data_IF_222933414807
#
_entry.id   IF_222933414807
#
_cell.length_a   1.000
_cell.length_b   1.000
_cell.length_c   1.000
_cell.angle_alpha   90.00
_cell.angle_beta   90.00
_cell.angle_gamma   90.00
#
_symmetry.space_group_name_H-M   'P 1'
#
loop_
_entity.id
_entity.type
_entity.pdbx_description
1 polymer ?
#
# COMPACT_ATOMS: atom_id res chain seq x y z
N UNK A 1 -24.93 21.77 -39.02
CA UNK A 1 -26.37 20.78 -38.12
C UNK A 1 -26.08 19.45 -38.23
N UNK A 2 -24.90 19.00 -37.29
CA UNK A 2 -25.26 17.48 -37.09
C UNK A 2 -24.74 17.37 -35.31
N UNK A 3 -25.73 17.22 -34.74
CA UNK A 3 -25.68 16.86 -33.11
C UNK A 3 -26.12 15.71 -33.03
N UNK A 4 -24.60 14.73 -32.48
CA UNK A 4 -24.73 13.78 -32.35
C UNK A 4 -24.47 13.42 -30.82
N UNK A 5 -25.66 13.95 -30.21
CA UNK A 5 -25.34 14.01 -28.48
C UNK A 5 -25.04 12.03 -28.56
N UNK A 6 -23.83 11.90 -28.65
CA UNK A 6 -23.46 10.51 -27.76
C UNK A 6 -23.94 10.09 -26.37
N UNK A 7 -25.23 9.42 -25.70
CA UNK A 7 -25.28 8.87 -24.55
C UNK A 7 -24.09 8.16 -24.12
N UNK A 8 -23.13 8.38 -23.10
CA UNK A 8 -22.06 7.33 -22.64
C UNK A 8 -23.00 6.73 -22.03
N UNK A 9 -23.21 5.54 -22.06
CA UNK A 9 -23.67 4.34 -21.65
C UNK A 9 -22.70 4.28 -19.94
N UNK A 10 -23.27 4.63 -18.89
CA UNK A 10 -22.83 4.25 -17.68
C UNK A 10 -22.41 3.09 -17.70
N UNK A 11 -21.35 2.59 -17.49
CA UNK A 11 -21.53 0.96 -17.26
C UNK A 11 -21.72 0.90 -15.23
N UNK A 12 -22.72 0.15 -15.57
CA UNK A 12 -23.27 0.40 -14.49
C UNK A 12 -22.55 -1.10 -13.43
N UNK A 13 -21.31 -0.57 -12.84
CA UNK A 13 -20.81 -1.78 -12.07
C UNK A 13 -21.93 -2.58 -11.17
N UNK A 14 -21.54 -4.31 -11.13
CA UNK A 14 -22.58 -4.90 -10.06
C UNK A 14 -23.06 -4.67 -8.86
N UNK A 15 -23.83 -4.61 -8.11
CA UNK A 15 -23.88 -4.32 -6.53
C UNK A 15 -22.76 -5.39 -5.82
N UNK A 16 -22.32 -4.85 -4.92
CA UNK A 16 -21.21 -6.28 -4.02
C UNK A 16 -22.18 -5.93 -3.02
N UNK A 17 -22.38 -7.45 -2.85
CA UNK A 17 -23.10 -8.36 -1.13
C UNK A 17 -21.44 -8.15 0.16
N UNK A 18 -21.88 -7.60 0.88
CA UNK A 18 -20.80 -8.01 1.76
C UNK A 18 -20.85 -9.37 2.91
N UNK A 19 -20.28 -10.12 3.00
CA UNK A 19 -19.70 -11.75 3.19
C UNK A 19 -18.80 -11.30 4.50
N UNK A 20 -19.55 -11.92 5.53
CA UNK A 20 -18.45 -11.46 7.18
C UNK A 20 -17.56 -13.10 6.74
N UNK A 21 -16.50 -13.27 7.74
CA UNK A 21 -15.65 -14.12 7.39
C UNK A 21 -15.58 -14.01 9.44
N UNK A 22 -16.14 -15.55 9.97
CA UNK A 22 -15.81 -15.76 11.14
C UNK A 22 -16.66 -14.68 12.35
N UNK A 23 -16.51 -14.67 13.56
CA UNK A 23 -17.16 -13.89 14.30
C UNK A 23 -16.90 -11.99 13.77
N UNK A 24 -15.47 -11.77 13.75
CA UNK A 24 -15.80 -10.25 13.44
C UNK A 24 -16.20 -9.32 11.82
N UNK A 25 -17.34 -8.90 12.55
CA UNK A 25 -17.76 -7.68 11.35
C UNK A 25 -16.61 -6.86 10.52
N UNK A 26 -15.71 -7.20 11.09
CA UNK A 26 -15.04 -5.44 10.30
C UNK A 26 -13.90 -6.66 8.73
N UNK A 27 -13.92 -8.24 9.54
CA UNK A 27 -13.44 -9.31 8.30
C UNK A 27 -14.28 -9.80 7.37
N UNK A 28 -14.32 -9.21 6.19
CA UNK A 28 -15.43 -9.47 5.40
C UNK A 28 -14.77 -9.52 3.96
N UNK A 29 -15.31 -9.99 3.06
CA UNK A 29 -15.10 -10.21 1.52
C UNK A 29 -16.40 -9.37 0.76
N UNK A 30 -16.28 -8.88 -0.60
CA UNK A 30 -17.52 -8.27 -0.65
C UNK A 30 -17.25 -8.83 -2.33
N UNK A 31 -18.52 -9.83 -2.48
CA UNK A 31 -18.83 -10.56 -3.72
C UNK A 31 -20.12 -10.37 -4.55
N UNK A 32 -19.91 -10.41 -5.85
CA UNK A 32 -21.27 -9.86 -6.56
C UNK A 32 -22.26 -10.03 -6.47
N UNK A 33 -23.33 -9.37 -6.57
CA UNK A 33 -24.67 -9.65 -6.25
C UNK A 33 -25.63 -10.52 -7.38
N UNK A 34 -25.08 -10.79 -8.38
CA UNK A 34 -25.18 -11.43 -9.56
C UNK A 34 -25.06 -12.89 -9.01
N UNK A 35 -23.38 -13.41 -9.00
CA UNK A 35 -23.54 -14.78 -8.57
C UNK A 35 -24.19 -15.44 -8.38
N UNK A 36 -24.82 -16.69 -9.44
CA UNK A 36 -25.35 -18.02 -8.89
C UNK A 36 -24.80 -18.49 -7.38
N UNK A 37 -26.21 -18.98 -6.78
CA UNK A 37 -26.04 -18.82 -5.78
C UNK A 37 -25.07 -20.34 -5.03
N UNK A 38 -24.66 -21.15 -5.82
CA UNK A 38 -23.90 -22.10 -5.97
C UNK A 38 -22.66 -21.50 -6.42
N UNK A 39 -22.20 -20.83 -7.23
CA UNK A 39 -20.91 -20.39 -7.25
C UNK A 39 -20.28 -18.90 -5.75
N UNK A 40 -21.29 -18.61 -5.63
CA UNK A 40 -21.09 -17.88 -4.33
C UNK A 40 -20.77 -18.75 -3.13
N UNK A 41 -21.49 -19.55 -3.11
CA UNK A 41 -20.87 -20.97 -1.84
C UNK A 41 -19.76 -21.24 -1.99
N UNK A 42 -19.22 -21.87 -3.17
CA UNK A 42 -18.35 -22.33 -3.34
C UNK A 42 -16.93 -21.53 -3.33
N UNK A 43 -16.84 -20.29 -3.67
CA UNK A 43 -16.35 -18.98 -3.79
C UNK A 43 -16.13 -18.45 -2.14
N UNK A 44 -16.90 -18.46 -1.48
CA UNK A 44 -16.92 -17.99 -0.01
C UNK A 44 -16.35 -19.23 0.64
N UNK A 45 -16.79 -20.44 0.43
CA UNK A 45 -16.15 -21.46 1.10
C UNK A 45 -14.42 -21.91 0.88
N UNK A 46 -14.37 -21.10 -0.51
CA UNK A 46 -12.46 -21.17 -0.57
C UNK A 46 -12.08 -19.71 -0.56
N UNK A 47 -12.48 -18.82 -0.18
CA UNK A 47 -11.98 -18.40 0.29
C UNK A 47 -11.67 -17.88 2.21
N UNK A 48 -12.78 -18.85 2.62
CA UNK A 48 -12.70 -18.99 4.36
C UNK A 48 -11.31 -19.91 4.38
N UNK A 49 -11.05 -20.94 3.11
CA UNK A 49 -10.35 -22.19 3.43
C UNK A 49 -9.10 -21.62 3.34
N UNK A 50 -8.77 -20.21 2.79
CA UNK A 50 -7.62 -19.80 2.53
C UNK A 50 -7.48 -18.17 2.90
N UNK A 51 -8.37 -18.39 4.43
CA UNK A 51 -8.17 -17.07 4.79
C UNK A 51 -6.83 -16.57 5.96
N UNK A 52 -5.68 -17.30 6.21
CA UNK A 52 -4.78 -16.77 6.28
C UNK A 52 -3.79 -15.89 5.55
N UNK A 53 -4.21 -16.46 4.34
CA UNK A 53 -3.01 -15.26 2.91
C UNK A 53 -3.64 -13.74 3.13
N UNK A 54 -5.04 -13.75 3.92
CA UNK A 54 -5.97 -12.44 3.75
C UNK A 54 -4.98 -11.47 4.80
N UNK A 55 -5.21 -10.27 5.11
CA UNK A 55 -4.80 -9.44 6.21
C UNK A 55 -5.39 -8.35 6.66
N UNK A 56 -6.25 -7.97 7.16
CA UNK A 56 -6.99 -7.02 7.93
C UNK A 56 -6.36 -5.78 8.69
N UNK A 57 -5.55 -6.16 9.23
CA UNK A 57 -4.63 -5.49 10.07
C UNK A 57 -2.90 -5.51 9.44
N UNK A 58 -2.09 -4.94 10.15
CA UNK A 58 -0.83 -5.01 9.96
C UNK A 58 0.10 -5.97 10.67
N UNK A 59 -0.86 -6.64 11.83
CA UNK A 59 -0.20 -7.91 12.39
C UNK A 59 -0.09 -9.06 12.20
N UNK A 60 -1.82 -8.62 11.41
CA UNK A 60 -1.96 -10.28 10.66
C UNK A 60 -1.14 -10.19 9.25
N UNK A 61 -0.17 -9.42 9.35
CA UNK A 61 0.90 -9.46 7.68
C UNK A 61 1.85 -9.45 8.62
N UNK A 62 2.68 -10.63 8.36
CA UNK A 62 4.03 -11.32 8.60
C UNK A 62 4.76 -10.62 7.71
N UNK A 63 6.28 -9.96 7.75
CA UNK A 63 7.02 -10.06 7.18
C UNK A 63 7.39 -11.40 6.50
N UNK A 64 8.11 -10.70 4.84
CA UNK A 64 8.49 -11.77 4.02
C UNK A 64 9.89 -12.09 4.41
N UNK A 65 10.25 -13.32 4.84
CA UNK A 65 11.55 -13.81 4.79
C UNK A 65 12.66 -13.43 4.39
N UNK A 66 13.49 -12.99 5.22
CA UNK A 66 15.01 -12.44 4.51
C UNK A 66 15.79 -13.61 3.85
N UNK A 67 16.00 -14.79 3.94
CA UNK A 67 16.25 -15.82 3.08
C UNK A 67 15.62 -15.51 1.58
N UNK A 68 13.95 -15.89 2.23
CA UNK A 68 13.44 -15.72 0.24
C UNK A 68 13.77 -14.26 -0.35
N UNK A 69 13.37 -13.37 0.27
CA UNK A 69 13.85 -12.11 -0.24
C UNK A 69 14.15 -10.38 0.30
N UNK A 70 15.04 -10.11 -0.13
CA UNK A 70 15.57 -8.75 0.45
C UNK A 70 15.33 -7.83 -0.54
N UNK A 71 15.10 -6.85 -0.25
CA UNK A 71 14.97 -5.55 -0.84
C UNK A 71 16.49 -4.35 -0.64
N UNK A 72 16.94 -4.27 -1.81
CA UNK A 72 18.22 -3.36 -1.31
C UNK A 72 18.12 -2.24 -2.21
N UNK A 73 18.31 -0.78 -1.55
CA UNK A 73 18.30 0.51 -2.55
C UNK A 73 19.05 0.12 -3.17
N UNK A 74 19.53 0.63 -4.36
CA UNK A 74 20.08 0.82 -5.70
C UNK A 74 20.72 2.15 -5.84
N UNK A 75 21.59 3.13 -4.11
CA UNK A 75 22.18 3.57 -4.04
C UNK A 75 23.28 4.05 -4.66
N UNK A 76 23.45 5.23 -5.59
CA UNK A 76 24.65 5.37 -6.11
C UNK A 76 25.75 5.57 -5.01
N UNK A 77 26.82 4.86 -4.83
CA UNK A 77 28.07 4.94 -3.73
C UNK A 77 28.55 6.43 -3.89
N UNK A 78 28.61 7.02 -5.11
CA UNK A 78 29.17 8.42 -5.21
C UNK A 78 27.97 9.49 -5.07
N UNK A 79 27.24 9.27 -4.60
CA UNK A 79 26.22 10.65 -4.09
C UNK A 79 26.12 10.55 -2.30
N UNK A 80 26.67 11.75 -2.01
CA UNK A 80 26.73 12.21 -0.55
C UNK A 80 25.16 12.03 0.09
N UNK A 81 25.24 11.36 1.03
CA UNK A 81 24.09 11.11 1.65
C UNK A 81 23.87 12.79 2.01
N UNK A 82 22.04 13.19 2.23
CA UNK A 82 21.91 14.25 2.54
C UNK A 82 20.60 14.20 3.81
N UNK A 83 21.18 15.02 4.40
CA UNK A 83 20.09 15.51 5.71
C UNK A 83 19.20 16.33 5.47
N UNK A 84 18.02 16.29 5.16
CA UNK A 84 16.73 17.29 5.16
C UNK A 84 17.17 18.26 6.65
N UNK A 85 16.57 19.87 6.46
CA UNK A 85 16.30 20.74 7.94
C UNK A 85 15.02 20.00 8.16
N UNK A 86 15.21 20.19 9.85
CA UNK A 86 13.54 19.61 10.15
C UNK A 86 12.74 21.21 9.69
N UNK A 87 11.58 20.83 9.49
CA UNK A 87 10.05 21.32 9.48
C UNK A 87 9.72 21.49 10.85
N UNK A 88 9.14 22.59 11.28
CA UNK A 88 8.11 22.63 12.10
C UNK A 88 6.76 22.59 11.60
N UNK A 89 6.08 21.02 12.09
CA UNK A 89 4.56 21.04 11.71
C UNK A 89 3.91 21.72 12.63
N UNK A 90 2.68 21.73 12.54
CA UNK A 90 1.94 22.50 13.44
C UNK A 90 0.99 21.09 14.64
N UNK A 91 0.57 21.70 15.50
CA UNK A 91 0.29 21.05 16.45
C UNK A 91 -0.53 19.23 16.46
N UNK A 92 -1.19 19.55 14.98
CA UNK A 92 -2.32 18.76 14.37
C UNK A 92 -1.51 17.81 13.71
N UNK A 93 -0.61 18.24 13.34
CA UNK A 93 0.37 17.13 12.04
C UNK A 93 1.32 16.42 13.10
N UNK A 94 1.87 17.13 13.52
CA UNK A 94 2.69 16.71 14.68
C UNK A 94 2.38 15.46 16.03
N UNK A 95 1.13 15.91 16.08
CA UNK A 95 0.20 14.50 16.46
C UNK A 95 -0.06 13.49 15.57
N UNK A 96 -0.85 13.58 14.55
CA UNK A 96 -1.08 12.86 13.53
C UNK A 96 0.27 11.68 13.02
N UNK A 97 1.98 12.47 12.98
CA UNK A 97 2.97 11.69 12.94
C UNK A 97 3.09 11.18 13.92
N UNK A 98 3.43 11.24 15.17
CA UNK A 98 3.33 10.59 16.50
C UNK A 98 2.22 9.59 16.61
N UNK A 99 1.41 9.83 15.82
CA UNK A 99 0.34 8.26 16.36
C UNK A 99 1.09 7.43 15.21
N UNK A 100 0.94 7.86 13.91
CA UNK A 100 1.42 6.95 12.67
C UNK A 100 2.71 5.94 13.37
N UNK A 101 3.77 6.70 13.69
CA UNK A 101 4.95 6.04 14.11
C UNK A 101 5.17 5.32 15.05
N UNK A 102 4.03 5.52 16.02
CA UNK A 102 3.77 4.27 17.72
C UNK A 102 3.25 3.38 16.86
N UNK A 103 1.94 3.81 15.85
CA UNK A 103 1.69 2.21 15.57
C UNK A 103 2.90 1.24 14.89
N UNK A 104 3.68 2.13 13.84
CA UNK A 104 4.61 1.45 12.93
C UNK A 104 5.62 0.91 14.09
N UNK A 105 6.18 1.48 15.18
CA UNK A 105 6.96 0.94 15.54
C UNK A 105 6.60 0.10 16.99
N UNK A 106 4.93 -0.54 16.90
CA UNK A 106 4.31 -1.57 17.55
C UNK A 106 4.41 -2.73 16.89
N UNK A 107 4.21 -2.25 15.56
CA UNK A 107 4.02 -3.48 14.64
C UNK A 107 5.85 -3.54 14.17
N UNK A 108 6.39 -2.97 14.35
CA UNK A 108 8.04 -3.71 14.32
C UNK A 108 8.25 -3.07 13.03
N UNK A 109 7.37 -2.40 12.23
CA UNK A 109 7.88 -2.33 10.99
C UNK A 109 8.94 -0.98 10.75
N UNK A 110 9.19 -0.24 12.03
CA UNK A 110 10.21 0.93 12.07
C UNK A 110 10.71 0.56 13.29
N UNK A 111 12.28 0.75 13.54
CA UNK A 111 12.86 0.91 14.78
C UNK A 111 13.78 2.50 14.80
N UNK A 112 14.20 2.53 15.74
CA UNK A 112 14.90 4.10 16.08
C UNK A 112 16.50 3.89 15.83
N UNK A 113 17.27 4.52 15.03
CA UNK A 113 18.54 4.44 14.11
C UNK A 113 18.83 5.75 14.88
N UNK A 114 20.36 5.71 15.92
CA UNK A 114 21.44 7.23 16.26
C UNK A 114 21.95 7.06 14.82
N UNK A 115 22.25 8.43 14.57
CA UNK A 115 23.10 9.35 13.77
C UNK A 115 22.66 8.27 11.84
N UNK A 116 21.64 8.57 11.55
CA UNK A 116 21.11 7.72 10.35
C UNK A 116 22.33 8.96 9.18
N UNK A 117 22.65 8.25 8.18
CA UNK A 117 23.12 8.87 6.40
C UNK A 117 22.33 9.70 6.11
N UNK A 118 21.38 9.41 5.82
CA UNK A 118 20.22 9.68 5.47
C UNK A 118 19.12 10.30 6.08
N UNK A 119 18.37 11.84 5.90
CA UNK A 119 16.93 12.15 6.79
C UNK A 119 16.30 12.97 6.24
N UNK A 120 15.04 12.48 5.92
CA UNK A 120 13.72 13.09 5.13
C UNK A 120 12.38 13.44 6.22
N UNK A 121 12.19 14.63 5.91
CA UNK A 121 10.71 14.67 6.66
C UNK A 121 9.52 14.04 6.14
N UNK A 122 8.87 14.51 7.24
CA UNK A 122 7.50 13.76 7.22
C UNK A 122 6.90 15.00 5.99
N UNK A 123 5.65 14.24 5.66
CA UNK A 123 4.68 15.31 4.94
C UNK A 123 3.13 14.51 5.61
N UNK A 124 2.45 15.78 5.76
CA UNK A 124 0.99 15.06 6.30
C UNK A 124 -0.11 15.71 5.55
N UNK A 125 -0.82 14.53 4.85
CA UNK A 125 -1.73 14.70 3.75
C UNK A 125 -3.39 14.84 4.54
N UNK A 126 -4.56 15.27 4.27
CA UNK A 126 -5.64 15.07 4.46
C UNK A 126 -6.32 14.64 3.72
N UNK A 127 -6.64 13.11 3.72
CA UNK A 127 -7.83 12.07 2.58
C UNK A 127 -8.80 12.48 2.87
N UNK A 128 -9.78 12.78 1.73
CA UNK A 128 -10.98 12.54 1.10
C UNK A 128 -12.18 12.80 2.51
N UNK A 129 -11.91 11.20 3.20
CA UNK A 129 -12.33 10.91 4.36
C UNK A 129 -11.93 11.49 5.71
N UNK A 130 -11.70 12.48 5.81
CA UNK A 130 -11.16 13.43 6.72
C UNK A 130 -9.68 13.15 7.64
N UNK A 131 -9.13 11.61 7.15
CA UNK A 131 -7.86 11.26 8.00
C UNK A 131 -7.17 11.39 7.68
N UNK A 132 -5.84 11.56 8.24
CA UNK A 132 -4.13 11.99 8.01
C UNK A 132 -3.65 11.33 7.61
N UNK A 133 -2.90 11.41 6.48
CA UNK A 133 -1.93 10.21 6.01
C UNK A 133 -0.61 10.65 6.25
N UNK A 134 0.15 10.28 7.09
CA UNK A 134 1.33 10.47 6.62
C UNK A 134 2.64 10.27 5.93
N UNK A 135 3.10 11.04 5.14
CA UNK A 135 3.92 10.54 4.25
C UNK A 135 5.59 10.76 4.28
N UNK A 136 6.41 10.09 3.75
CA UNK A 136 7.84 10.36 3.77
C UNK A 136 8.40 11.09 2.18
N UNK A 137 9.21 11.89 2.64
CA UNK A 137 10.02 12.91 1.56
C UNK A 137 10.86 12.47 1.08
N UNK A 138 11.10 11.43 0.12
CA UNK A 138 12.22 10.66 -0.28
C UNK A 138 12.87 11.02 -1.64
N UNK A 139 12.59 12.68 -1.80
CA UNK A 139 12.98 12.87 -3.13
C UNK A 139 14.65 13.28 -3.12
N UNK A 140 15.24 13.06 -2.36
CA UNK A 140 16.79 13.39 -2.27
C UNK A 140 17.27 11.78 -2.20
N UNK A 141 16.42 11.09 -1.76
CA UNK A 141 16.91 9.58 -1.87
C UNK A 141 16.93 8.98 -3.29
N UNK A 142 15.88 9.18 -4.01
CA UNK A 142 14.79 9.05 -5.33
C UNK A 142 16.27 9.18 -5.80
N UNK A 143 16.20 10.73 -6.06
CA UNK A 143 17.30 11.16 -7.19
C UNK A 143 18.78 10.34 -7.29
N UNK A 144 18.82 9.83 -5.46
CA UNK A 144 20.02 8.86 -4.95
C UNK A 144 20.58 7.99 -5.77
N UNK A 145 19.17 7.03 -6.17
CA UNK A 145 19.17 5.62 -6.17
C UNK A 145 18.76 5.89 -8.04
N UNK A 146 19.59 4.73 -8.30
CA UNK A 146 19.50 4.88 -9.88
C UNK A 146 17.98 3.46 -9.98
N UNK A 147 17.34 4.42 -11.16
CA UNK A 147 15.97 3.89 -11.45
C UNK A 147 15.71 2.52 -12.26
N UNK A 148 15.32 1.71 -11.65
CA UNK A 148 14.97 0.63 -12.15
C UNK A 148 14.29 0.45 -13.51
N UNK A 149 14.66 0.07 -14.60
CA UNK A 149 15.05 0.00 -16.12
C UNK A 149 13.78 -0.98 -16.55
N UNK A 150 13.07 -1.53 -15.46
CA UNK A 150 11.65 -2.64 -15.57
C UNK A 150 10.40 -1.69 -15.69
N UNK A 151 9.74 -1.92 -17.10
CA UNK A 151 9.01 -1.07 -18.03
C UNK A 151 7.67 -1.10 -16.66
N UNK A 152 7.03 -0.05 -16.52
CA UNK A 152 5.74 0.52 -16.33
C UNK A 152 4.64 -0.49 -17.35
N UNK A 153 3.87 -1.80 -16.49
CA UNK A 153 2.52 -1.61 -17.58
C UNK A 153 2.03 -0.52 -18.18
N UNK A 154 1.68 -0.82 -19.54
CA UNK A 154 0.52 0.03 -19.84
C UNK A 154 -0.54 0.08 -19.49
N UNK A 155 -1.31 1.19 -18.79
CA UNK A 155 -2.53 1.22 -18.35
C UNK A 155 -4.02 0.36 -19.53
N UNK A 156 -3.55 0.49 -20.68
CA UNK A 156 -4.41 0.16 -21.66
C UNK A 156 -4.36 -1.23 -22.44
N UNK A 157 -3.10 -1.67 -21.91
CA UNK A 157 -2.95 -3.43 -22.35
C UNK A 157 -3.68 -4.40 -20.92
N UNK A 158 -3.31 -3.52 -20.12
CA UNK A 158 -3.53 -4.09 -18.67
C UNK A 158 -5.41 -3.66 -19.05
N UNK A 159 -6.14 -3.23 -19.15
CA UNK A 159 -7.69 -3.08 -19.04
C UNK A 159 -8.17 -3.98 -20.17
N UNK A 160 -7.25 -4.11 -21.62
CA UNK A 160 -8.06 -4.86 -22.65
C UNK A 160 -7.70 -6.50 -22.37
N UNK A 161 -6.65 -6.61 -21.55
CA UNK A 161 -6.61 -7.65 -20.79
C UNK A 161 -7.72 -8.24 -20.09
N UNK A 162 -8.53 -7.59 -19.07
CA UNK A 162 -9.92 -7.63 -18.56
C UNK A 162 -10.93 -7.48 -19.79
N UNK A 163 -11.13 -7.13 -20.55
CA UNK A 163 -12.65 -6.92 -21.24
C UNK A 163 -13.11 -8.33 -21.89
N UNK A 164 -12.60 -9.01 -21.75
CA UNK A 164 -12.85 -10.47 -22.66
C UNK A 164 -13.39 -11.68 -21.26
N UNK A 165 -13.09 -11.27 -20.19
CA UNK A 165 -13.55 -12.15 -19.13
C UNK A 165 -14.76 -11.75 -17.86
N UNK A 166 -15.47 -12.28 -18.12
CA UNK A 166 -16.65 -12.34 -17.56
C UNK A 166 -16.94 -12.25 -15.99
N UNK A 167 -16.05 -11.89 -15.41
CA UNK A 167 -15.50 -11.81 -13.90
C UNK A 167 -14.41 -11.49 -13.98
N UNK A 168 -14.30 -10.57 -12.79
CA UNK A 168 -13.19 -10.17 -12.11
C UNK A 168 -12.73 -9.76 -10.82
N UNK A 169 -11.93 -10.16 -10.13
CA UNK A 169 -11.15 -10.25 -9.29
C UNK A 169 -10.64 -9.02 -8.44
N UNK A 170 -10.57 -8.31 -7.22
CA UNK A 170 -9.85 -6.98 -7.19
C UNK A 170 -8.86 -7.58 -5.90
N UNK A 171 -7.73 -8.14 -6.08
CA UNK A 171 -6.82 -8.10 -4.60
C UNK A 171 -6.14 -6.84 -4.46
N UNK A 172 -6.67 -6.35 -3.40
CA UNK A 172 -5.14 -5.74 -2.97
C UNK A 172 -4.15 -5.89 -1.79
N UNK A 173 -2.99 -5.70 -2.07
CA UNK A 173 -1.69 -6.15 -1.31
C UNK A 173 -1.39 -5.61 -0.21
N UNK A 174 -2.14 -6.01 0.96
CA UNK A 174 -2.08 -5.42 1.93
C UNK A 174 -0.32 -4.94 2.17
N UNK A 175 -0.31 -3.27 2.62
CA UNK A 175 0.86 -2.70 2.89
C UNK A 175 1.99 -3.25 2.52
N UNK A 176 2.33 -3.82 1.41
CA UNK A 176 3.51 -4.56 0.38
C UNK A 176 4.74 -4.31 0.77
N UNK A 177 4.71 -2.76 0.92
CA UNK A 177 6.04 -1.92 1.27
C UNK A 177 6.76 -2.10 2.39
N UNK A 178 5.36 -2.69 3.72
CA UNK A 178 5.74 -2.82 5.05
C UNK A 178 6.71 -4.47 4.95
N UNK A 179 6.01 -5.29 4.64
CA UNK A 179 6.29 -6.64 4.17
C UNK A 179 7.71 -6.97 4.08
N UNK A 180 8.08 -6.32 3.08
CA UNK A 180 9.51 -6.75 2.64
C UNK A 180 10.39 -6.01 3.67
N UNK A 181 11.23 -6.73 4.52
CA UNK A 181 12.12 -6.44 5.62
C UNK A 181 13.15 -6.03 4.92
N UNK A 182 13.76 -4.99 5.27
CA UNK A 182 15.38 -4.00 4.70
C UNK A 182 16.18 -4.32 5.47
N UNK A 183 17.91 -5.00 4.82
CA UNK A 183 18.78 -5.02 5.68
C UNK A 183 18.78 -4.38 6.37
N UNK A 184 19.52 -4.72 7.73
CA UNK A 184 19.97 -3.69 8.70
C UNK A 184 20.45 -2.50 8.69
N UNK A 185 22.07 -3.52 7.20
CA UNK A 185 22.62 -2.14 6.58
C UNK A 185 21.58 -0.71 6.18
N UNK A 186 20.86 -1.05 5.59
CA UNK A 186 19.71 0.21 5.21
C UNK A 186 19.00 0.88 6.13
N UNK A 187 18.27 -0.09 6.88
CA UNK A 187 17.91 0.42 8.11
C UNK A 187 18.91 1.16 9.58
N UNK A 188 20.00 1.38 9.34
CA UNK A 188 20.68 2.54 9.76
C UNK A 188 21.11 3.68 8.97
N UNK A 189 20.85 3.65 7.89
CA UNK A 189 21.12 4.91 6.66
C UNK A 189 19.53 5.48 6.82
N UNK A 190 18.39 5.02 7.23
CA UNK A 190 17.83 6.00 7.27
C UNK A 190 16.61 6.35 7.91
N UNK A 191 16.38 7.54 8.83
CA UNK A 191 15.89 8.00 9.29
C UNK A 191 14.59 9.13 8.71
N UNK A 192 13.27 8.94 10.14
CA UNK A 192 12.46 9.87 9.47
C UNK A 192 12.63 11.09 10.10
N UNK A 193 12.72 12.25 9.89
CA UNK A 193 12.57 13.41 10.95
C UNK A 193 11.01 13.67 11.47
N UNK A 194 10.71 12.91 12.31
CA UNK A 194 9.58 13.34 13.63
C UNK A 194 9.41 14.72 14.29
#
# INVERSE_FOLDING_TARGET
>A
MLSSGGKSDEVKCEDLVKVTIGDDPEKFFQVGSQLPQQEREELVEFLKWNIDVFAWNTYEAPGVDLDFICHHLNVNPLTAPKKQLPRHPSKEHAEAVRQEVTKLKQAGAIKEVFSPEWLANTVVVKKKSGKWRVCVNFTDLNKACLKDPFPMPKIDQLVDATVSHPRMSFLDAFRVIIRYLWPWTIKKKLLLLL
#
